data_IF_457784518026
#
_entry.id   IF_457784518026
#
_cell.length_a   1.000
_cell.length_b   1.000
_cell.length_c   1.000
_cell.angle_alpha   90.00
_cell.angle_beta   90.00
_cell.angle_gamma   90.00
#
_symmetry.space_group_name_H-M   'P 1'
#
loop_
_entity.id
_entity.type
_entity.pdbx_description
1 polymer ?
#
# COMPACT_ATOMS: atom_id res chain seq x y z
N UNK A 1 18.63 17.62 3.02
CA UNK A 1 17.53 18.37 2.16
C UNK A 1 17.09 18.78 3.63
N UNK A 2 16.83 20.43 3.45
CA UNK A 2 15.76 21.04 4.16
C UNK A 2 14.70 20.41 4.59
N UNK A 3 13.37 20.67 5.23
CA UNK A 3 12.21 20.01 5.50
C UNK A 3 11.87 21.54 5.04
N UNK A 4 11.11 21.99 3.57
CA UNK A 4 10.81 22.92 3.43
C UNK A 4 9.48 22.50 3.86
N UNK A 5 9.24 24.31 4.76
CA UNK A 5 7.87 24.64 5.14
C UNK A 5 7.16 24.30 4.52
N UNK A 6 6.43 23.66 3.90
CA UNK A 6 4.54 23.45 3.72
C UNK A 6 3.99 24.09 5.04
N UNK A 7 4.00 25.66 4.53
CA UNK A 7 2.52 26.27 5.07
C UNK A 7 1.88 25.48 4.81
N UNK A 8 1.24 24.86 6.07
CA UNK A 8 0.12 24.05 6.58
C UNK A 8 -0.73 25.20 5.55
N UNK A 9 -1.37 24.62 4.29
CA UNK A 9 -2.69 25.36 3.78
C UNK A 9 -3.79 24.89 4.76
N UNK A 10 -4.93 25.38 4.89
CA UNK A 10 -6.18 25.25 5.63
C UNK A 10 -6.71 23.99 5.09
N UNK A 11 -6.05 22.77 4.56
CA UNK A 11 -6.42 21.43 3.98
C UNK A 11 -7.08 20.51 5.45
N UNK A 12 -8.00 20.08 5.30
CA UNK A 12 -8.68 18.95 6.46
C UNK A 12 -8.37 17.54 5.95
N UNK A 13 -8.23 16.88 4.60
CA UNK A 13 -8.02 15.58 4.41
C UNK A 13 -7.26 15.58 3.35
N UNK A 14 -6.01 14.55 3.10
CA UNK A 14 -5.39 14.18 2.11
C UNK A 14 -5.75 12.78 1.83
N UNK A 15 -4.94 12.38 0.40
CA UNK A 15 -5.38 11.28 -0.13
C UNK A 15 -4.22 10.91 -0.74
N UNK A 16 -3.38 9.52 -1.08
CA UNK A 16 -2.60 9.11 -1.90
C UNK A 16 -3.40 8.49 -3.10
N UNK A 17 -3.35 9.03 -4.49
CA UNK A 17 -3.99 8.23 -5.44
C UNK A 17 -3.23 7.75 -5.83
N UNK A 18 -3.09 6.34 -6.95
CA UNK A 18 -2.15 5.70 -7.72
C UNK A 18 -2.74 5.62 -9.19
N UNK A 19 -2.07 5.98 -10.34
CA UNK A 19 -2.75 6.00 -11.87
C UNK A 19 -1.34 4.31 -11.97
N UNK A 20 -1.93 3.88 -12.60
CA UNK A 20 -0.89 2.54 -12.96
C UNK A 20 -1.11 2.15 -14.74
N UNK A 21 -0.26 1.87 -15.07
CA UNK A 21 -1.10 2.01 -16.60
C UNK A 21 0.24 0.51 -17.29
N UNK A 22 0.03 -0.01 -17.84
CA UNK A 22 0.54 -0.84 -19.25
C UNK A 22 1.46 0.35 -20.05
N UNK A 23 3.03 0.17 -19.79
CA UNK A 23 3.99 0.69 -20.70
C UNK A 23 4.79 -0.21 -22.45
N UNK A 24 3.88 -1.18 -22.12
CA UNK A 24 3.93 -1.89 -23.32
C UNK A 24 3.67 -2.04 -24.09
N UNK A 25 3.87 -2.36 -25.81
CA UNK A 25 3.60 -2.21 -26.81
C UNK A 25 2.71 -3.11 -27.03
N UNK A 26 2.42 -4.47 -26.59
CA UNK A 26 1.70 -5.68 -26.53
C UNK A 26 0.78 -5.43 -24.84
N UNK A 27 -0.48 -5.85 -24.86
CA UNK A 27 -1.52 -6.12 -23.68
C UNK A 27 -0.60 -6.95 -22.88
N UNK A 28 -1.06 -6.88 -21.64
CA UNK A 28 -0.82 -7.53 -20.77
C UNK A 28 -1.23 -8.95 -20.11
N UNK A 29 -0.33 -9.88 -20.42
CA UNK A 29 -0.76 -11.23 -20.61
C UNK A 29 -0.54 -12.32 -19.10
N UNK A 30 -0.01 -12.10 -18.48
CA UNK A 30 0.91 -12.25 -17.35
C UNK A 30 1.01 -10.96 -16.02
N UNK A 31 1.12 -12.18 -14.99
CA UNK A 31 1.17 -10.90 -13.87
C UNK A 31 0.40 -9.17 -13.85
N UNK A 32 -0.87 -9.55 -13.72
CA UNK A 32 -2.08 -8.51 -13.61
C UNK A 32 -1.50 -7.77 -12.49
N UNK A 33 -2.26 -6.38 -12.57
CA UNK A 33 -2.26 -5.23 -10.96
C UNK A 33 -3.21 -6.25 -10.47
N UNK A 34 -3.21 -7.07 -9.45
CA UNK A 34 -4.61 -7.31 -8.80
C UNK A 34 -4.92 -6.28 -7.53
N UNK A 35 -5.95 -5.89 -7.35
CA UNK A 35 -6.28 -4.21 -7.02
C UNK A 35 -7.11 -5.71 -5.51
N UNK A 36 -7.53 -5.70 -4.55
CA UNK A 36 -8.17 -5.79 -3.13
C UNK A 36 -9.27 -5.35 -3.06
N UNK A 37 -10.53 -5.63 -3.38
CA UNK A 37 -11.69 -4.94 -2.43
C UNK A 37 -11.72 -4.70 -0.96
N UNK A 38 -11.42 -3.85 -0.19
CA UNK A 38 -11.47 -3.23 1.37
C UNK A 38 -12.40 -3.82 1.84
N UNK A 39 -13.41 -3.99 1.28
CA UNK A 39 -15.06 -4.14 2.45
C UNK A 39 -15.16 -5.14 1.88
N UNK A 40 -13.95 -5.78 1.93
CA UNK A 40 -13.67 -7.69 2.34
C UNK A 40 -12.78 -8.09 2.67
N UNK A 41 -11.93 -7.09 3.50
CA UNK A 41 -10.92 -7.33 4.42
C UNK A 41 -11.35 -6.89 6.12
N UNK A 42 -10.99 -7.79 6.70
CA UNK A 42 -11.03 -8.24 8.28
C UNK A 42 -10.57 -7.11 8.90
N UNK A 43 -10.94 -6.30 9.16
CA UNK A 43 -10.28 -5.00 10.68
C UNK A 43 -10.46 -5.31 11.97
N UNK A 44 -9.50 -5.32 12.14
CA UNK A 44 -7.99 -4.57 11.90
C UNK A 44 -6.84 -5.68 11.91
N UNK A 45 -7.45 -7.24 12.10
CA UNK A 45 -6.68 -8.54 11.99
C UNK A 45 -6.02 -8.34 10.94
N UNK A 46 -6.17 -7.87 9.55
CA UNK A 46 -6.21 -8.22 8.39
C UNK A 46 -4.66 -6.72 8.44
N UNK A 47 -4.75 -5.75 8.92
CA UNK A 47 -3.32 -4.81 8.74
C UNK A 47 -2.39 -5.40 9.59
N UNK A 48 -1.41 -6.13 9.17
CA UNK A 48 -0.20 -6.73 9.71
C UNK A 48 0.94 -5.82 9.56
N UNK A 49 1.12 -5.20 10.49
CA UNK A 49 2.04 -4.06 10.37
C UNK A 49 3.75 -4.68 10.02
N UNK A 50 4.06 -4.13 9.03
CA UNK A 50 5.59 -4.65 8.85
C UNK A 50 6.87 -3.57 8.28
N UNK A 51 7.96 -3.95 8.72
CA UNK A 51 8.71 -2.61 8.21
C UNK A 51 9.31 -2.98 7.12
N UNK A 52 9.26 -1.98 6.51
CA UNK A 52 10.30 -1.81 4.73
C UNK A 52 11.15 -0.96 5.07
N UNK A 53 12.48 -1.98 4.78
CA UNK A 53 13.86 -0.97 5.29
C UNK A 53 14.78 -1.25 4.03
N UNK A 54 15.16 -0.35 3.48
CA UNK A 54 15.66 0.40 1.99
C UNK A 54 17.07 0.95 2.54
N UNK A 55 17.73 1.41 1.63
CA UNK A 55 19.02 2.18 1.55
C UNK A 55 18.37 3.51 1.75
N UNK A 56 18.68 4.08 3.35
CA UNK A 56 18.24 5.33 3.37
C UNK A 56 17.22 5.62 3.79
N UNK A 57 15.95 4.66 3.93
CA UNK A 57 14.74 4.77 4.29
C UNK A 57 13.93 3.69 5.56
N UNK A 58 13.47 4.03 6.16
CA UNK A 58 12.84 3.15 6.86
C UNK A 58 10.83 3.28 7.00
N UNK A 59 10.31 2.72 6.56
CA UNK A 59 8.54 3.03 6.37
C UNK A 59 7.92 1.17 6.61
N UNK A 60 6.82 1.86 7.56
CA UNK A 60 5.89 1.27 7.74
C UNK A 60 4.70 0.59 6.69
N UNK A 61 4.39 -0.42 6.19
CA UNK A 61 3.30 -0.73 5.52
C UNK A 61 2.74 -2.02 6.33
N UNK A 62 1.79 -2.06 5.52
CA UNK A 62 0.65 -2.87 5.79
C UNK A 62 0.90 -3.99 5.26
N UNK A 63 0.68 -5.45 5.55
CA UNK A 63 0.64 -7.01 4.44
C UNK A 63 -0.66 -7.31 5.29
N UNK A 64 -1.81 -8.17 4.04
CA UNK A 64 -2.94 -8.61 4.67
C UNK A 64 -2.26 -10.21 5.54
N UNK A 65 -3.24 -10.51 6.19
CA UNK A 65 -2.99 -11.64 7.02
C UNK A 65 -3.67 -12.87 6.21
N UNK A 66 -2.74 -14.25 5.97
CA UNK A 66 -3.32 -15.26 5.19
C UNK A 66 -4.28 -16.08 5.59
N UNK A 67 -4.57 -16.18 6.86
CA UNK A 67 -6.07 -16.69 7.47
C UNK A 67 -7.08 -16.43 6.80
N UNK A 68 -7.27 -15.23 6.24
CA UNK A 68 -8.48 -14.55 5.68
C UNK A 68 -8.61 -14.62 4.38
N UNK A 69 -7.64 -15.07 3.50
CA UNK A 69 -7.34 -14.97 1.88
C UNK A 69 -8.64 -15.42 1.54
N UNK A 70 -8.90 -16.13 1.91
CA UNK A 70 -10.54 -17.04 1.27
C UNK A 70 -11.69 -16.00 1.29
N UNK A 71 -11.78 -15.15 2.44
CA UNK A 71 -12.51 -13.44 2.23
C UNK A 71 -12.42 -12.63 1.31
N UNK A 72 -11.00 -12.40 1.19
CA UNK A 72 -10.45 -11.52 0.42
C UNK A 72 -10.80 -11.72 -1.40
N UNK A 73 -12.00 -10.24 -1.61
CA UNK A 73 -11.85 -10.46 -3.38
C UNK A 73 -10.84 -9.43 -3.99
N UNK A 74 -10.10 -10.10 -4.79
CA UNK A 74 -9.35 -9.67 -5.92
C UNK A 74 -9.58 -9.03 -6.99
N UNK A 75 -9.58 -8.25 -7.73
CA UNK A 75 -10.21 -7.76 -9.45
C UNK A 75 -8.53 -7.53 -9.82
N UNK A 76 -8.97 -7.84 -11.16
CA UNK A 76 -7.87 -6.99 -12.40
C UNK A 76 -8.31 -7.19 -13.35
N UNK A 77 -7.43 -5.99 -14.38
CA UNK A 77 -8.12 -6.05 -15.70
C UNK A 77 -7.50 -6.64 -16.51
N UNK A 78 -7.40 -7.99 -17.48
CA UNK A 78 -6.69 -8.68 -18.20
C UNK A 78 -7.04 -7.55 -19.36
N UNK A 79 -5.72 -8.59 -20.19
CA UNK A 79 -5.53 -7.77 -21.71
C UNK A 79 -5.04 -5.98 -21.26
N UNK A 80 -4.71 -5.58 -20.27
CA UNK A 80 -4.80 -3.74 -20.57
C UNK A 80 -3.55 -3.40 -21.53
N UNK A 81 -4.30 -2.71 -22.55
CA UNK A 81 -3.37 -1.95 -23.62
C UNK A 81 -2.37 -0.64 -22.45
N UNK A 82 -1.50 -0.42 -23.67
CA UNK A 82 -0.96 1.36 -23.18
C UNK A 82 -1.91 2.18 -23.19
N UNK A 83 -3.31 2.33 -23.84
CA UNK A 83 -4.32 3.68 -23.57
C UNK A 83 -4.60 3.42 -22.89
N UNK A 84 -4.95 2.24 -21.45
CA UNK A 84 -5.60 2.24 -20.97
C UNK A 84 -4.74 2.49 -19.20
N UNK A 85 -5.56 2.95 -18.17
CA UNK A 85 -5.08 2.76 -16.98
C UNK A 85 -6.25 3.02 -15.65
N UNK A 86 -5.54 1.92 -14.34
CA UNK A 86 -6.16 1.97 -13.71
C UNK A 86 -6.05 3.05 -12.26
N UNK A 87 -6.87 3.82 -12.05
CA UNK A 87 -7.00 4.78 -10.85
C UNK A 87 -7.27 3.80 -9.77
N UNK A 88 -6.45 3.92 -8.64
CA UNK A 88 -7.17 3.68 -7.33
C UNK A 88 -5.96 4.51 -6.05
N UNK A 89 -7.53 4.39 -5.09
CA UNK A 89 -6.91 4.81 -3.78
C UNK A 89 -5.09 4.02 -2.95
N UNK A 90 -4.53 4.76 -3.39
CA UNK A 90 -3.06 4.08 -2.22
C UNK A 90 -3.49 3.86 -0.37
N UNK A 91 -3.79 5.47 -0.19
CA UNK A 91 -4.63 5.72 1.27
C UNK A 91 -5.83 7.36 1.17
N UNK A 92 -6.38 7.20 1.76
CA UNK A 92 -7.32 8.58 2.24
C UNK A 92 -7.20 8.21 3.84
N UNK A 93 -6.94 9.37 4.31
CA UNK A 93 -6.94 10.25 5.57
C UNK A 93 -8.44 9.94 6.27
N UNK A 94 -9.58 10.22 5.23
CA UNK A 94 -10.81 10.30 5.58
C UNK A 94 -11.33 8.96 6.50
N UNK A 95 -11.30 8.57 7.92
CA UNK A 95 -11.59 7.40 8.53
C UNK A 95 -12.93 7.13 8.48
N UNK A 96 -13.89 8.19 8.29
CA UNK A 96 -15.40 7.99 7.75
C UNK A 96 -16.07 7.23 6.84
N UNK A 97 -14.82 6.86 6.07
CA UNK A 97 -14.98 6.30 4.47
C UNK A 97 -15.02 4.65 4.38
N UNK A 98 -15.53 3.71 3.91
CA UNK A 98 -15.29 2.66 3.31
C UNK A 98 -14.57 2.66 2.00
N UNK A 99 -13.25 1.54 1.98
CA UNK A 99 -11.94 1.89 0.81
C UNK A 99 -11.38 2.82 1.14
N UNK A 100 -10.64 3.42 1.95
CA UNK A 100 -9.51 3.66 2.27
C UNK A 100 -8.54 3.84 1.41
N UNK A 101 -7.81 2.26 1.72
CA UNK A 101 -6.56 1.66 1.25
C UNK A 101 -7.25 0.46 -0.18
N UNK A 102 -6.46 0.19 -0.78
CA UNK A 102 -6.41 -0.69 -1.99
C UNK A 102 -5.00 -1.22 -1.68
N UNK A 103 -4.96 -2.53 -1.11
CA UNK A 103 -4.09 -3.62 -1.15
C UNK A 103 -3.62 -3.84 -2.88
N UNK A 104 -2.61 -4.22 -3.16
CA UNK A 104 -2.48 -4.22 -4.73
C UNK A 104 -1.34 -5.29 -4.41
N UNK A 105 -0.89 -6.33 -5.99
CA UNK A 105 -0.05 -7.06 -6.06
C UNK A 105 -0.29 -7.57 -7.02
N UNK A 106 1.17 -8.47 -8.00
CA UNK A 106 1.10 -8.92 -8.99
C UNK A 106 0.40 -10.13 -8.65
N UNK A 107 -0.53 -10.41 -10.07
CA UNK A 107 -1.48 -11.87 -10.08
C UNK A 107 -0.97 -12.23 -11.00
N UNK A 108 -0.72 -14.05 -10.97
CA UNK A 108 -0.16 -14.44 -11.91
C UNK A 108 -1.62 -14.81 -13.05
N UNK A 109 -1.70 -15.56 -13.98
CA UNK A 109 -2.73 -15.20 -14.80
C UNK A 109 -2.45 -17.31 -15.27
N UNK A 110 -2.95 -17.76 -14.97
CA UNK A 110 -2.98 -19.07 -14.96
C UNK A 110 -3.28 -19.85 -16.38
N UNK A 111 -3.83 -18.75 -17.08
CA UNK A 111 -4.03 -19.14 -18.70
C UNK A 111 -2.71 -18.56 -19.35
N UNK A 112 -1.68 -18.03 -18.84
CA UNK A 112 -1.05 -17.00 -19.44
C UNK A 112 0.46 -18.25 -19.83
N UNK A 113 0.63 -18.09 -21.10
CA UNK A 113 1.57 -18.78 -22.49
C UNK A 113 3.03 -18.72 -21.89
N UNK A 114 3.81 -19.37 -22.03
CA UNK A 114 5.10 -19.50 -21.65
C UNK A 114 5.94 -18.16 -21.93
N UNK A 115 5.14 -18.24 -23.41
CA UNK A 115 5.36 -17.00 -24.78
C UNK A 115 5.15 -15.74 -24.53
N UNK A 116 4.55 -15.64 -23.58
CA UNK A 116 3.50 -14.18 -22.99
C UNK A 116 5.09 -13.01 -22.76
N UNK A 117 5.19 -11.64 -23.66
CA UNK A 117 6.14 -10.91 -22.76
C UNK A 117 5.90 -10.54 -21.60
N UNK A 118 7.15 -10.73 -20.93
CA UNK A 118 7.01 -9.91 -19.16
C UNK A 118 6.34 -8.46 -19.19
N UNK A 119 5.56 -8.16 -18.42
CA UNK A 119 4.94 -6.82 -18.16
C UNK A 119 5.95 -6.32 -18.06
N UNK A 120 5.23 -4.93 -18.51
CA UNK A 120 5.77 -3.51 -18.30
C UNK A 120 5.29 -2.74 -18.25
N UNK A 121 4.97 -2.06 -16.95
CA UNK A 121 4.10 -1.23 -16.27
C UNK A 121 4.51 -0.02 -15.71
N UNK A 122 3.93 1.17 -15.41
CA UNK A 122 4.42 2.14 -14.61
C UNK A 122 3.52 2.91 -13.61
N UNK A 123 3.74 3.43 -12.41
CA UNK A 123 2.95 3.26 -11.11
C UNK A 123 3.52 5.24 -10.97
N UNK A 124 1.85 5.88 -10.80
CA UNK A 124 2.28 7.43 -10.87
C UNK A 124 1.69 7.67 -9.29
N UNK A 125 2.13 8.05 -8.56
CA UNK A 125 1.84 9.08 -7.21
C UNK A 125 1.36 10.05 -7.27
N UNK A 126 0.14 10.21 -6.77
CA UNK A 126 -0.33 11.49 -6.87
C UNK A 126 -0.98 11.66 -4.82
N UNK A 127 -0.33 13.06 -4.59
CA UNK A 127 -0.67 13.80 -3.27
C UNK A 127 -2.11 14.80 -3.66
N UNK A 128 -3.36 14.35 -3.15
CA UNK A 128 -4.65 15.25 -3.27
C UNK A 128 -4.80 15.86 -1.99
N UNK A 129 -5.30 17.25 -1.83
CA UNK A 129 -5.40 18.02 -0.75
C UNK A 129 -6.61 18.65 -0.58
N UNK A 130 -7.71 18.77 0.30
CA UNK A 130 -8.66 19.29 0.28
C UNK A 130 -8.85 20.00 1.71
N UNK A 131 -9.17 21.18 0.90
CA UNK A 131 -9.55 22.33 2.27
C UNK A 131 -11.38 21.83 2.70
N UNK A 132 -11.98 21.73 2.16
CA UNK A 132 -13.51 21.50 2.57
C UNK A 132 -13.50 19.98 2.76
N UNK A 133 -13.30 19.42 4.19
CA UNK A 133 -13.65 18.15 4.31
C UNK A 133 -14.61 18.26 5.77
N UNK A 134 -15.23 17.08 5.87
CA UNK A 134 -16.02 16.83 7.50
C UNK A 134 -15.36 16.60 8.32
N UNK A 135 -13.97 15.67 8.38
CA UNK A 135 -13.04 15.70 9.34
C UNK A 135 -12.06 16.33 8.92
N UNK A 136 -11.34 17.02 10.11
CA UNK A 136 -9.89 17.06 10.06
C UNK A 136 -8.92 16.21 10.15
N UNK A 137 -8.27 15.58 9.15
CA UNK A 137 -7.56 14.34 9.22
C UNK A 137 -5.94 14.99 9.03
N UNK A 138 -5.60 16.19 8.81
CA UNK A 138 -4.37 16.32 8.33
C UNK A 138 -3.40 15.95 9.60
N UNK A 139 -1.90 15.76 9.25
CA UNK A 139 -1.14 14.93 10.74
C UNK A 139 -0.63 16.44 11.51
N UNK A 140 -1.16 16.55 12.62
CA UNK A 140 -0.22 17.56 13.25
C UNK A 140 0.63 16.93 14.06
N UNK A 141 1.25 17.68 15.13
CA UNK A 141 1.73 17.49 16.30
C UNK A 141 1.31 16.66 17.36
N UNK A 142 -0.04 17.00 17.56
CA UNK A 142 -0.87 16.22 18.51
C UNK A 142 -1.49 14.97 18.05
N UNK A 143 -1.85 14.47 17.03
CA UNK A 143 -2.35 13.81 16.38
C UNK A 143 -0.98 12.46 15.66
N UNK A 144 0.28 12.71 15.15
CA UNK A 144 1.02 11.84 15.01
C UNK A 144 1.84 11.81 16.45
N UNK A 145 1.67 10.68 16.58
CA UNK A 145 1.95 9.84 17.41
C UNK A 145 3.57 9.51 17.10
N UNK A 146 4.64 10.78 16.91
CA UNK A 146 6.03 10.81 16.43
C UNK A 146 7.06 10.33 17.40
N UNK A 147 6.30 10.37 18.55
CA UNK A 147 7.51 9.73 19.86
C UNK A 147 6.89 8.12 19.85
N UNK A 148 5.54 7.46 19.21
CA UNK A 148 5.58 6.19 18.94
C UNK A 148 6.18 5.44 18.16
N UNK A 149 6.52 6.00 16.93
CA UNK A 149 7.43 5.88 15.56
C UNK A 149 8.67 5.13 16.11
N UNK A 150 9.15 4.45 16.56
CA UNK A 150 10.37 3.85 16.69
C UNK A 150 11.06 3.73 15.96
N UNK A 151 12.34 4.27 15.67
CA UNK A 151 12.97 3.95 14.38
C UNK A 151 13.02 2.13 13.69
N UNK A 152 12.55 1.73 13.10
CA UNK A 152 12.71 0.34 12.55
C UNK A 152 14.34 0.10 12.86
N UNK A 153 15.57 0.59 12.74
CA UNK A 153 16.59 0.16 12.84
C UNK A 153 16.46 -0.05 14.73
N UNK A 154 16.32 0.74 15.54
CA UNK A 154 16.46 1.01 16.91
C UNK A 154 15.25 -0.43 17.59
N UNK A 155 13.43 -0.25 16.76
CA UNK A 155 13.12 -1.42 17.18
C UNK A 155 13.46 -2.91 16.86
N UNK A 156 13.95 -3.13 15.43
CA UNK A 156 15.19 -4.35 15.50
C UNK A 156 16.20 -4.85 15.95
N UNK A 157 17.14 -3.76 15.95
CA UNK A 157 18.13 -3.90 17.31
C UNK A 157 17.60 -4.53 18.90
N UNK A 158 16.66 -4.00 19.25
CA UNK A 158 15.78 -4.33 20.66
C UNK A 158 15.26 -5.82 20.48
N UNK A 159 14.83 -6.19 19.19
CA UNK A 159 14.38 -7.80 19.01
C UNK A 159 15.82 -8.71 18.91
N UNK A 160 16.83 -8.00 18.16
CA UNK A 160 18.35 -8.76 18.30
C UNK A 160 18.38 -9.07 20.29
N UNK A 161 18.74 -7.94 20.87
CA UNK A 161 19.02 -8.55 22.01
C UNK A 161 17.89 -8.84 22.90
N UNK A 162 17.02 -9.66 22.61
CA UNK A 162 16.08 -9.65 22.91
C UNK A 162 15.79 -11.79 22.56
N UNK A 163 16.92 -12.54 23.53
CA UNK A 163 17.30 -14.06 22.55
C UNK A 163 15.86 -14.89 23.19
N UNK A 164 14.76 -14.36 23.49
CA UNK A 164 13.55 -14.81 23.44
C UNK A 164 12.62 -15.39 22.32
N UNK A 165 12.93 -16.33 20.89
CA UNK A 165 12.50 -16.00 19.69
C UNK A 165 13.09 -17.58 19.27
N UNK A 166 13.13 -17.92 19.80
CA UNK A 166 13.55 -19.55 19.33
C UNK A 166 11.78 -20.70 19.98
N UNK A 167 11.21 -20.34 18.78
CA UNK A 167 10.12 -21.29 18.11
C UNK A 167 8.96 -20.38 17.58
N UNK A 168 9.20 -19.78 16.49
CA UNK A 168 7.84 -19.93 15.51
C UNK A 168 8.46 -20.03 14.33
N UNK A 169 8.82 -21.12 13.90
CA UNK A 169 8.78 -21.84 12.49
C UNK A 169 7.23 -21.28 11.81
N UNK A 170 7.05 -20.68 11.07
CA UNK A 170 6.33 -20.29 10.15
C UNK A 170 6.41 -20.50 8.49
N UNK A 171 6.77 -21.89 8.47
CA UNK A 171 6.96 -22.74 7.09
C UNK A 171 6.35 -24.13 7.16
N UNK A 172 4.99 -24.53 6.90
CA UNK A 172 4.33 -25.73 6.42
C UNK A 172 3.58 -24.97 5.41
#
# INVERSE_FOLDING_TARGET
MKANNLKGGDYKRYCYLNLWRNIGNEPIRDNHLGCLDERTVVKPDDYIIKDVIGDGYEVVQYQLNARHATQHKWYYFPSMTRDEAILFKQMDSDGSLSGRVCFHMSVSDPTATKKAPPRQSIEIRMMCFWKDAVLDTMPTSDNMHRDVLQSPKEYAAQLKGSNNLASASLFR
#
